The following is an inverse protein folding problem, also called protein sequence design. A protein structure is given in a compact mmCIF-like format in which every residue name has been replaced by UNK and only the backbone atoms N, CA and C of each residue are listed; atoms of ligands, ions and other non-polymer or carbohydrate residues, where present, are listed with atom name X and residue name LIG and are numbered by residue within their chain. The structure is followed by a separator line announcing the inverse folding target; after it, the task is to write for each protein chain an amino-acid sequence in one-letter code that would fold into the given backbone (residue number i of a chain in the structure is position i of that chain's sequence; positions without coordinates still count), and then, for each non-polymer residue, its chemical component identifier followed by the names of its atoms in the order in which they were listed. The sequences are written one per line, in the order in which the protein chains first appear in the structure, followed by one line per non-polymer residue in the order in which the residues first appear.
data_IF_512904393440
#
_entry.id   IF_512904393440
#
_cell.length_a   1.000
_cell.length_b   1.000
_cell.length_c   1.000
_cell.angle_alpha   90.00
_cell.angle_beta   90.00
_cell.angle_gamma   90.00
#
_symmetry.space_group_name_H-M   'P 1'
#
loop_
_entity.id
_entity.type
_entity.pdbx_description
1 polymer ?
#
# COMPACT_ATOMS: atom_id res chain seq x y z
N UNK A 1 16.79 49.37 14.11
CA UNK A 1 17.49 48.30 14.15
C UNK A 1 16.89 46.71 14.39
N UNK A 2 17.13 45.84 13.02
CA UNK A 2 16.66 43.77 13.44
C UNK A 2 16.25 43.82 14.45
N UNK A 3 15.26 42.70 14.68
CA UNK A 3 15.10 41.85 14.32
C UNK A 3 13.70 41.01 14.61
N UNK A 4 13.43 40.31 13.44
CA UNK A 4 12.11 38.55 13.21
C UNK A 4 12.35 38.15 13.94
N UNK A 5 11.24 37.28 15.13
CA UNK A 5 11.18 36.15 15.10
C UNK A 5 10.08 35.25 14.17
N UNK A 6 10.99 35.05 13.91
CA UNK A 6 10.16 33.73 12.32
C UNK A 6 9.68 32.98 13.33
N UNK A 7 8.65 32.51 12.98
CA UNK A 7 7.24 31.25 12.71
C UNK A 7 8.08 29.98 13.28
N UNK A 8 7.98 29.58 14.28
CA UNK A 8 8.24 28.06 14.67
C UNK A 8 8.14 27.27 13.95
N UNK A 9 8.39 26.24 12.68
CA UNK A 9 8.39 25.11 12.36
C UNK A 9 7.13 24.66 12.09
N UNK A 10 5.85 24.71 11.07
CA UNK A 10 5.19 23.17 11.01
C UNK A 10 6.14 22.70 9.55
N UNK A 11 7.41 21.95 9.52
CA UNK A 11 7.78 21.21 8.56
C UNK A 11 8.07 19.62 8.41
N UNK A 12 7.86 19.39 9.43
CA UNK A 12 8.17 17.76 9.92
C UNK A 12 7.03 16.92 9.80
N UNK A 13 6.04 17.12 9.46
CA UNK A 13 4.84 15.87 8.91
C UNK A 13 4.61 16.12 7.67
N UNK A 14 4.99 16.72 6.93
CA UNK A 14 4.42 16.84 5.64
C UNK A 14 5.31 15.87 4.45
N UNK A 15 6.81 15.73 5.14
CA UNK A 15 7.51 14.33 4.23
C UNK A 15 7.16 12.89 4.65
N UNK A 16 6.48 12.57 5.79
CA UNK A 16 5.80 11.72 5.88
C UNK A 16 4.39 11.40 5.30
N UNK A 17 3.89 12.21 5.53
CA UNK A 17 2.33 12.00 4.45
C UNK A 17 2.35 12.19 3.26
N UNK A 18 3.57 12.43 2.43
CA UNK A 18 3.50 12.67 1.48
C UNK A 18 3.92 11.01 0.65
N UNK A 19 5.46 10.49 1.26
CA UNK A 19 6.01 9.06 0.90
C UNK A 19 4.35 7.84 1.19
N UNK A 20 3.32 8.14 2.24
CA UNK A 20 2.45 7.38 2.56
C UNK A 20 1.19 7.58 1.66
N UNK A 21 1.63 8.43 0.93
CA UNK A 21 0.31 8.49 0.46
C UNK A 21 0.35 8.36 -1.01
N UNK A 22 1.52 7.81 -1.38
CA UNK A 22 2.07 6.73 -2.67
C UNK A 22 1.83 5.53 -2.62
N UNK A 23 1.77 5.22 -1.30
CA UNK A 23 1.58 3.37 -1.07
C UNK A 23 0.02 3.43 -1.02
N UNK A 24 -0.93 4.33 -0.65
CA UNK A 24 -2.85 4.78 -0.84
C UNK A 24 -2.66 4.50 -2.40
N UNK A 25 -2.33 5.41 -2.94
CA UNK A 25 -2.61 5.47 -4.29
C UNK A 25 -2.12 4.22 -5.20
N UNK A 26 -1.29 3.36 -4.43
CA UNK A 26 -0.91 2.40 -5.54
C UNK A 26 -1.86 1.01 -5.05
N UNK A 27 -2.61 1.64 -3.96
CA UNK A 27 -3.60 0.94 -3.63
C UNK A 27 -4.39 0.83 -3.87
N UNK A 28 -5.14 2.07 -4.22
CA UNK A 28 -6.18 2.21 -5.02
C UNK A 28 -6.20 1.98 -6.43
N UNK A 29 -4.78 2.33 -7.74
CA UNK A 29 -4.57 2.26 -8.59
C UNK A 29 -4.90 0.62 -8.53
N UNK A 30 -4.44 -0.52 -8.00
CA UNK A 30 -4.37 -2.16 -7.72
C UNK A 30 -6.43 -2.23 -7.81
N UNK A 31 -7.19 -1.16 -7.61
CA UNK A 31 -8.55 -1.59 -7.82
C UNK A 31 -8.86 -0.64 -9.10
N UNK A 32 -8.52 1.08 -9.42
CA UNK A 32 -9.18 1.61 -10.11
C UNK A 32 -9.02 0.74 -11.78
N UNK A 33 -7.36 0.44 -12.19
CA UNK A 33 -6.78 -0.07 -13.62
C UNK A 33 -7.34 -1.42 -13.60
N UNK A 34 -8.58 -2.32 -12.79
CA UNK A 34 -9.01 -3.27 -13.61
C UNK A 34 -10.14 -2.98 -13.40
N UNK A 35 -10.80 -3.53 -14.59
CA UNK A 35 -12.21 -3.25 -14.91
C UNK A 35 -12.64 -5.13 -14.36
N UNK A 36 -13.32 -4.78 -13.05
CA UNK A 36 -13.97 -5.70 -12.28
C UNK A 36 -15.23 -6.37 -12.61
N UNK A 37 -15.90 -5.45 -13.31
CA UNK A 37 -17.53 -6.68 -13.71
C UNK A 37 -16.77 -7.44 -14.96
N UNK A 38 -15.70 -6.90 -16.05
CA UNK A 38 -15.10 -7.75 -17.17
C UNK A 38 -14.40 -9.34 -16.24
N UNK A 39 -13.71 -8.98 -15.02
CA UNK A 39 -13.24 -10.09 -14.59
C UNK A 39 -14.25 -11.20 -14.21
N UNK A 40 -15.18 -10.48 -13.31
CA UNK A 40 -16.33 -11.45 -13.08
C UNK A 40 -16.77 -11.84 -14.01
N UNK A 41 -17.66 -11.46 -15.21
CA UNK A 41 -17.76 -12.27 -16.30
C UNK A 41 -17.02 -13.43 -16.93
N UNK A 42 -15.77 -12.86 -17.64
CA UNK A 42 -14.55 -13.11 -18.18
C UNK A 42 -14.21 -14.44 -17.79
N UNK A 43 -14.06 -14.71 -15.82
CA UNK A 43 -13.99 -15.81 -15.51
C UNK A 43 -14.82 -16.51 -14.81
N UNK A 44 -15.91 -16.19 -15.13
CA UNK A 44 -16.86 -17.18 -14.47
C UNK A 44 -17.37 -17.04 -13.04
N UNK A 45 -16.89 -16.04 -12.44
CA UNK A 45 -17.29 -15.85 -10.82
C UNK A 45 -18.71 -16.08 -10.76
N UNK A 46 -18.71 -16.63 -9.77
CA UNK A 46 -19.96 -16.93 -9.01
C UNK A 46 -20.29 -15.80 -8.33
N UNK A 47 -21.73 -15.38 -8.36
CA UNK A 47 -21.82 -13.77 -7.28
C UNK A 47 -21.52 -14.00 -5.82
N UNK A 48 -21.23 -15.06 -4.99
CA UNK A 48 -20.42 -15.39 -3.74
C UNK A 48 -19.09 -14.48 -3.97
N UNK A 49 -18.47 -14.72 -5.20
CA UNK A 49 -17.68 -14.93 -5.39
C UNK A 49 -17.35 -12.91 -5.68
N UNK A 50 -17.57 -12.75 -6.53
CA UNK A 50 -18.48 -11.47 -7.32
C UNK A 50 -18.43 -10.48 -5.78
N UNK A 51 -18.96 -10.91 -5.01
CA UNK A 51 -19.39 -10.02 -3.72
C UNK A 51 -18.04 -9.80 -2.75
N UNK A 52 -17.33 -11.01 -2.70
CA UNK A 52 -16.49 -10.67 -1.60
C UNK A 52 -15.65 -9.98 -2.68
N UNK A 53 -14.88 -9.73 -4.04
CA UNK A 53 -14.13 -9.31 -4.41
C UNK A 53 -14.72 -7.84 -4.30
N UNK A 54 -15.93 -7.24 -4.09
CA UNK A 54 -16.35 -6.21 -4.23
C UNK A 54 -15.96 -5.92 -2.79
N UNK A 55 -16.40 -6.49 -1.73
CA UNK A 55 -16.38 -6.09 -0.44
C UNK A 55 -14.65 -6.42 0.18
N UNK A 56 -13.82 -6.87 -0.78
CA UNK A 56 -12.54 -6.67 -0.53
C UNK A 56 -11.10 -5.13 -1.58
N UNK A 57 -12.37 -4.78 -2.51
CA UNK A 57 -12.20 -3.16 -3.34
C UNK A 57 -12.40 -2.24 -2.08
N UNK A 58 -13.66 -2.56 -1.60
CA UNK A 58 -14.15 -1.52 -0.96
C UNK A 58 -13.81 -1.35 0.68
N UNK A 59 -12.47 -2.31 1.03
CA UNK A 59 -12.20 -1.96 2.55
C UNK A 59 -11.78 -1.56 2.96
N UNK A 60 -10.85 -0.52 1.98
CA UNK A 60 -10.38 0.38 2.97
C UNK A 60 -10.45 2.35 1.46
N UNK A 61 -11.76 2.41 1.63
CA UNK A 61 -11.85 3.58 0.80
C UNK A 61 -11.38 4.88 0.80
N UNK A 62 -10.58 5.35 2.11
CA UNK A 62 -10.13 6.34 2.33
C UNK A 62 -8.81 5.96 3.03
N UNK A 63 -7.65 6.87 2.86
CA UNK A 63 -6.35 7.27 3.38
C UNK A 63 -6.26 7.03 4.62
N UNK A 64 -7.29 6.94 5.73
CA UNK A 64 -7.09 7.00 6.88
C UNK A 64 -7.49 5.79 7.60
N UNK A 65 -8.78 4.85 6.95
CA UNK A 65 -8.94 3.42 7.10
C UNK A 65 -7.56 2.95 6.79
N UNK A 66 -6.89 3.02 5.68
CA UNK A 66 -5.71 2.36 5.15
C UNK A 66 -4.49 2.50 5.71
N UNK A 67 -4.21 4.02 5.96
CA UNK A 67 -3.13 4.00 7.34
C UNK A 67 -3.18 3.23 8.61
N UNK A 68 -4.53 3.22 9.10
CA UNK A 68 -4.59 2.74 10.44
C UNK A 68 -4.31 1.18 10.37
N UNK A 69 -4.23 0.30 9.30
CA UNK A 69 -3.94 -0.75 9.23
C UNK A 69 -2.52 -1.28 8.58
N UNK A 70 -2.07 -0.36 7.93
CA UNK A 70 -0.54 -0.41 7.27
C UNK A 70 0.66 0.46 7.47
N UNK A 71 0.75 1.83 8.39
CA UNK A 71 1.07 2.81 8.76
C UNK A 71 2.69 1.62 9.19
N UNK A 72 2.40 0.89 10.12
CA UNK A 72 3.50 -0.16 10.31
C UNK A 72 4.78 -0.98 9.50
N UNK A 73 4.43 -1.28 8.30
CA UNK A 73 4.49 -1.89 7.31
C UNK A 73 3.59 -1.69 6.24
N UNK A 74 3.58 -0.72 5.35
CA UNK A 74 3.16 0.30 3.71
C UNK A 74 3.85 -1.09 3.00
N UNK A 75 4.46 -2.21 3.09
CA UNK A 75 4.69 -3.08 1.77
C UNK A 75 3.53 -4.41 1.61
N UNK A 76 2.75 -4.47 2.88
CA UNK A 76 1.98 -5.82 3.45
C UNK A 76 0.66 -5.53 2.40
N UNK A 77 0.03 -4.37 2.08
CA UNK A 77 -1.39 -4.37 1.57
C UNK A 77 -1.08 -4.96 0.41
N UNK A 78 0.00 -5.29 -0.62
CA UNK A 78 0.08 -6.18 -1.88
C UNK A 78 -0.12 -7.15 -1.50
N UNK A 79 0.75 -8.05 -0.68
CA UNK A 79 0.19 -9.52 -0.48
C UNK A 79 -0.66 -9.93 -0.14
N UNK A 80 -1.23 -9.22 1.04
CA UNK A 80 -3.14 -9.41 1.70
C UNK A 80 -3.64 -9.34 0.64
N UNK A 81 -3.94 -8.05 -0.76
CA UNK A 81 -4.41 -8.14 -1.31
C UNK A 81 -4.43 -9.03 -2.44
N UNK A 82 -3.57 -9.76 -2.75
CA UNK A 82 -2.93 -10.73 -3.86
C UNK A 82 -3.28 -12.23 -3.76
N UNK A 83 -3.71 -12.27 -2.49
CA UNK A 83 -3.43 -14.06 -1.42
C UNK A 83 -5.09 -13.42 -1.24
N UNK A 84 -5.96 -12.45 -1.10
CA UNK A 84 -6.64 -12.70 -1.10
C UNK A 84 -7.77 -13.03 -2.39
N UNK A 85 -7.51 -12.39 -3.33
CA UNK A 85 -7.94 -12.36 -4.62
C UNK A 85 -7.59 -13.48 -5.20
N UNK A 86 -6.74 -14.38 -4.87
CA UNK A 86 -6.59 -16.10 -5.65
C UNK A 86 -7.18 -16.75 -4.49
N UNK A 87 -7.27 -16.37 -3.22
CA UNK A 87 -8.22 -17.12 -2.18
C UNK A 87 -10.40 -17.11 -2.87
N UNK A 88 -10.04 -15.61 -3.21
CA UNK A 88 -11.86 -15.70 -3.74
C UNK A 88 -11.68 -16.42 -5.11
N UNK A 89 -10.97 -16.02 -6.24
CA UNK A 89 -11.40 -16.72 -7.17
C UNK A 89 -10.89 -17.81 -7.25
N UNK A 90 -9.54 -18.84 -6.75
CA UNK A 90 -9.10 -19.83 -6.89
C UNK A 90 -7.92 -19.89 -8.05
N UNK A 91 -6.93 -20.37 -8.04
CA UNK A 91 -5.89 -20.19 -8.75
C UNK A 91 -5.40 -20.53 -10.22
N UNK A 92 -5.87 -21.10 -10.35
CA UNK A 92 -6.56 -20.86 -12.29
C UNK A 92 -7.13 -19.70 -13.12
N UNK A 93 -8.13 -19.44 -12.02
CA UNK A 93 -8.82 -18.37 -12.24
C UNK A 93 -8.09 -17.14 -12.23
N UNK A 94 -7.20 -16.68 -10.83
CA UNK A 94 -6.23 -15.84 -10.87
C UNK A 94 -5.35 -15.75 -11.73
N UNK A 95 -4.41 -16.62 -12.17
CA UNK A 95 -3.58 -16.99 -13.20
C UNK A 95 -3.57 -16.26 -14.34
N UNK A 96 -5.26 -16.65 -14.62
CA UNK A 96 -5.88 -16.27 -15.73
C UNK A 96 -5.60 -14.24 -15.78
N UNK A 97 -6.42 -14.08 -14.46
CA UNK A 97 -6.86 -12.75 -14.41
C UNK A 97 -5.14 -11.60 -14.25
N UNK A 98 -3.83 -12.48 -13.75
CA UNK A 98 -2.38 -12.12 -13.88
C UNK A 98 -2.34 -11.52 -15.01
N UNK A 99 -2.18 -12.70 -16.23
CA UNK A 99 -2.15 -12.77 -17.45
C UNK A 99 -2.32 -11.56 -17.95
N UNK A 100 -4.19 -11.13 -17.35
CA UNK A 100 -4.10 -10.05 -18.44
C UNK A 100 -4.09 -9.08 -17.93
N UNK A 101 -4.39 -8.41 -16.70
CA UNK A 101 -3.98 -6.94 -16.11
C UNK A 101 -2.03 -7.08 -15.77
N UNK A 102 -1.64 -7.87 -15.49
CA UNK A 102 -0.41 -7.78 -15.33
C UNK A 102 0.67 -8.47 -15.94
N UNK A 103 0.19 -8.61 -17.27
CA UNK A 103 1.16 -9.47 -18.28
C UNK A 103 2.12 -10.39 -18.11
N UNK A 104 1.24 -11.45 -17.01
CA UNK A 104 1.62 -12.68 -16.41
C UNK A 104 2.58 -12.36 -15.12
N UNK A 105 2.50 -10.96 -15.00
CA UNK A 105 3.79 -10.62 -14.33
C UNK A 105 3.06 -10.65 -12.65
N UNK A 106 3.90 -10.98 -11.32
CA UNK A 106 3.28 -11.14 -9.94
C UNK A 106 3.15 -9.49 -9.78
N UNK A 107 1.73 -9.26 -9.42
CA UNK A 107 1.43 -7.79 -9.04
C UNK A 107 2.21 -7.38 -7.88
N UNK A 108 2.29 -8.10 -7.05
CA UNK A 108 3.20 -8.20 -5.51
C UNK A 108 4.09 -7.34 -6.22
N UNK A 109 5.00 -7.61 -7.02
CA UNK A 109 6.62 -7.17 -7.73
C UNK A 109 6.34 -6.08 -8.32
N UNK A 110 5.29 -5.71 -9.47
CA UNK A 110 4.35 -4.87 -9.63
C UNK A 110 4.69 -3.86 -9.51
N UNK A 111 3.78 -3.78 -8.36
CA UNK A 111 3.49 -2.49 -7.15
C UNK A 111 4.86 -2.17 -6.28
N UNK A 112 6.06 -3.07 -6.06
CA UNK A 112 7.23 -2.70 -5.51
C UNK A 112 8.22 -2.39 -6.07
N UNK A 113 7.75 -2.25 -7.82
CA UNK A 113 9.13 -1.96 -8.30
C UNK A 113 9.30 -0.77 -8.08
N UNK A 114 8.26 0.24 -8.13
CA UNK A 114 8.30 1.64 -7.84
C UNK A 114 8.72 2.09 -7.17
N UNK A 115 8.91 1.46 -5.38
CA UNK A 115 9.54 1.51 -4.00
C UNK A 115 10.93 1.15 -4.34
N UNK A 116 11.71 0.43 -4.92
CA UNK A 116 13.09 -0.23 -5.05
C UNK A 116 13.95 0.72 -5.65
N UNK A 117 13.17 1.54 -6.63
CA UNK A 117 14.24 2.55 -7.88
C UNK A 117 14.10 4.08 -6.99
N UNK A 118 12.97 3.99 -5.78
CA UNK A 118 12.97 5.56 -5.09
C UNK A 118 13.95 5.34 -3.72
N UNK A 119 14.88 6.30 -4.01
CA UNK A 119 15.97 6.68 -2.89
C UNK A 119 14.96 7.13 -1.64
N UNK A 120 13.95 7.84 -1.42
CA UNK A 120 13.50 7.94 -0.41
C UNK A 120 12.85 7.06 0.31
N UNK A 121 12.53 6.03 -0.05
CA UNK A 121 12.44 4.75 1.00
C UNK A 121 13.32 4.36 1.48
N UNK A 122 14.61 4.08 0.62
CA UNK A 122 16.10 3.42 1.91
C UNK A 122 16.56 3.99 3.18
N UNK A 123 15.60 5.48 3.53
CA UNK A 123 15.44 6.20 4.60
C UNK A 123 14.37 6.02 5.91
N UNK A 124 13.54 4.94 5.24
CA UNK A 124 12.40 4.58 6.25
C UNK A 124 12.76 3.67 6.98
N UNK A 125 13.13 1.98 6.38
CA UNK A 125 14.09 1.33 7.21
C UNK A 125 14.68 1.50 8.04
N UNK A 126 16.31 2.68 7.91
CA UNK A 126 17.46 2.65 8.38
C UNK A 126 16.76 3.84 9.81
N UNK A 127 15.18 4.27 10.12
CA UNK A 127 15.24 5.42 10.83
C UNK A 127 13.79 4.72 11.71
N UNK A 128 13.73 3.38 11.57
CA UNK A 128 12.83 2.90 12.46
C UNK A 128 13.59 2.12 13.41
N UNK A 129 15.55 1.44 13.45
CA UNK A 129 16.59 0.71 13.67
C UNK A 129 16.34 1.88 14.54
N UNK A 130 16.89 3.15 13.97
CA UNK A 130 17.59 3.84 15.26
C UNK A 130 16.60 4.97 16.63
N UNK A 131 15.31 4.47 16.52
CA UNK A 131 14.33 4.32 17.29
C UNK A 131 14.69 3.22 18.49
N UNK A 132 15.01 1.74 18.06
CA UNK A 132 15.25 1.22 19.56
C UNK A 132 16.60 1.54 20.13
N UNK A 133 16.05 2.25 21.27
CA UNK A 133 15.95 1.92 22.94
C UNK A 133 17.84 2.58 22.73
N UNK A 134 17.98 4.11 22.87
CA UNK A 134 19.06 3.77 23.98
C UNK A 134 18.87 4.63 25.37
N UNK A 135 18.79 3.58 26.28
CA UNK A 135 17.80 3.71 27.87
C UNK A 135 19.11 4.15 28.22
N UNK A 136 18.98 5.53 28.65
CA UNK A 136 19.94 6.48 29.67
C UNK A 136 20.12 5.90 30.86
N UNK A 137 21.13 5.58 30.95
CA UNK A 137 21.60 5.48 32.42
C UNK A 137 22.07 7.34 33.03
N UNK A 138 21.43 8.00 33.42
CA UNK A 138 21.31 9.15 34.04
C UNK A 138 22.75 9.17 34.94
N UNK A 139 23.40 10.12 35.44
CA UNK A 139 24.59 10.27 36.11
C UNK A 139 23.80 10.54 37.33
N UNK A 140 24.52 10.43 38.62
CA UNK A 140 24.74 10.78 39.89
C UNK A 140 26.14 9.92 40.24
#
# INVERSE_FOLDING_TARGET
MKKLLLTAMIVGTFSLTYAQSDYYNDYRRSISDVNWASVITDLVLSQTQANQIYALNDRYNDYNSWNRVYVSNPDRWRNDRYVELERIMGHDKYLKFKNKYYKGQNPVAVYNRNKNNDKRYKHMDKKVKVYKHKNGNGHR
#
